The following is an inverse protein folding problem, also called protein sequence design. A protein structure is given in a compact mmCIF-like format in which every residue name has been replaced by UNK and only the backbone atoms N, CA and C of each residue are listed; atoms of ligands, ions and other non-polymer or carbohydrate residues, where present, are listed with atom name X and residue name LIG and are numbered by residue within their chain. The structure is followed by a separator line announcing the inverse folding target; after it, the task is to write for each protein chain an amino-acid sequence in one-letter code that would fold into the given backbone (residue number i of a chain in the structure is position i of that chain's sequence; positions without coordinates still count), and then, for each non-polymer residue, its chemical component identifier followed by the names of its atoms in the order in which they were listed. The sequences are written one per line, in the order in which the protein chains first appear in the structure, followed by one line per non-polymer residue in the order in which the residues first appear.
data_IF_759071450264
#
_entry.id   IF_759071450264
#
_cell.length_a   1.000
_cell.length_b   1.000
_cell.length_c   1.000
_cell.angle_alpha   90.00
_cell.angle_beta   90.00
_cell.angle_gamma   90.00
#
_symmetry.space_group_name_H-M   'P 1'
#
loop_
_entity.id
_entity.type
_entity.pdbx_description
1 polymer ?
#
# COMPACT_ATOMS: atom_id res chain seq x y z
N UNK A 1 -0.30 -2.34 -8.43
CA UNK A 1 -0.14 -4.23 -7.92
C UNK A 1 1.47 -3.89 -8.21
N UNK A 2 2.27 -3.43 -9.10
CA UNK A 2 3.59 -3.63 -8.99
C UNK A 2 3.89 -2.60 -8.09
N UNK A 3 3.50 -1.55 -7.41
CA UNK A 3 4.32 -0.97 -6.55
C UNK A 3 4.41 -0.95 -5.17
N UNK A 4 5.50 -0.94 -3.95
CA UNK A 4 5.88 -1.31 -3.03
C UNK A 4 5.83 -0.37 -1.96
N UNK A 5 5.05 -0.54 -1.02
CA UNK A 5 5.16 0.51 0.55
C UNK A 5 5.77 -0.11 1.36
N UNK A 6 6.78 1.04 1.79
CA UNK A 6 7.67 0.22 2.73
C UNK A 6 7.91 1.72 3.84
N UNK A 7 8.74 1.24 4.51
CA UNK A 7 9.33 2.07 5.55
C UNK A 7 11.16 2.88 5.81
N UNK A 8 11.25 1.78 5.03
CA UNK A 8 13.11 1.60 4.56
C UNK A 8 13.48 0.49 3.35
N UNK A 9 14.42 0.95 3.12
CA UNK A 9 15.21 -0.12 2.20
C UNK A 9 14.92 -1.76 2.55
N UNK A 10 15.04 -2.94 2.37
CA UNK A 10 15.62 -3.99 2.36
C UNK A 10 16.88 -4.00 2.55
N UNK A 11 18.06 -3.29 2.32
CA UNK A 11 18.98 -3.40 2.95
C UNK A 11 19.33 -2.49 4.56
N UNK A 12 18.51 -1.23 4.48
CA UNK A 12 18.24 -1.06 5.65
C UNK A 12 17.84 -2.26 6.54
N UNK A 13 16.80 -1.99 6.07
CA UNK A 13 16.21 -3.54 7.56
C UNK A 13 16.90 -4.40 7.61
N UNK A 14 17.54 -5.04 7.34
CA UNK A 14 18.41 -6.02 7.12
C UNK A 14 19.73 -5.44 7.91
N UNK A 15 19.95 -4.58 7.27
CA UNK A 15 21.05 -3.76 8.40
C UNK A 15 20.52 -3.82 10.32
N UNK A 16 19.45 -3.80 10.14
CA UNK A 16 19.10 -3.20 11.51
C UNK A 16 19.23 -4.72 12.29
N UNK A 17 18.19 -5.68 11.51
CA UNK A 17 17.75 -6.42 12.15
C UNK A 17 18.77 -8.03 11.90
N UNK A 18 19.49 -7.94 10.74
CA UNK A 18 20.69 -9.36 10.94
C UNK A 18 22.11 -8.71 10.79
N UNK A 19 22.21 -7.19 11.56
CA UNK A 19 23.35 -6.69 10.82
C UNK A 19 24.41 -7.24 10.49
N UNK A 20 23.33 -7.59 8.81
CA UNK A 20 24.38 -7.31 7.80
C UNK A 20 23.11 -7.41 6.59
N UNK A 21 23.87 -5.79 5.37
CA UNK A 21 23.26 -5.33 4.81
C UNK A 21 23.03 -6.48 3.64
N UNK A 22 23.49 -7.18 3.40
CA UNK A 22 23.97 -8.29 1.95
C UNK A 22 22.63 -9.41 1.91
N UNK A 23 21.98 -9.14 3.20
CA UNK A 23 20.62 -10.48 3.92
C UNK A 23 19.73 -9.85 3.29
N UNK A 24 19.64 -8.85 2.48
CA UNK A 24 18.78 -7.95 1.81
C UNK A 24 17.10 -8.69 1.19
N UNK A 25 18.30 -9.89 0.74
CA UNK A 25 16.56 -10.84 -0.10
C UNK A 25 15.20 -11.03 0.91
N UNK A 26 16.35 -11.90 1.88
CA UNK A 26 15.49 -12.35 3.20
C UNK A 26 14.92 -11.53 3.91
N UNK A 27 15.71 -10.48 3.66
CA UNK A 27 15.30 -9.16 4.60
C UNK A 27 13.54 -8.78 3.76
N UNK A 28 14.08 -8.86 2.07
CA UNK A 28 12.30 -7.97 1.99
C UNK A 28 11.34 -8.88 1.79
N UNK A 29 11.82 -10.71 1.97
CA UNK A 29 10.75 -11.40 2.58
C UNK A 29 9.80 -11.28 3.90
N UNK A 30 10.51 -11.10 4.82
CA UNK A 30 10.24 -10.71 6.03
C UNK A 30 9.36 -9.79 6.19
N UNK A 31 9.25 -8.07 5.36
CA UNK A 31 8.87 -7.21 5.63
C UNK A 31 7.80 -7.02 4.99
N UNK A 32 7.23 -7.84 3.97
CA UNK A 32 6.02 -7.92 3.74
C UNK A 32 5.38 -6.70 2.47
N UNK A 33 6.66 -6.60 1.79
CA UNK A 33 6.33 -4.83 1.12
C UNK A 33 5.26 -4.89 -0.12
N UNK A 34 5.09 -6.43 -0.60
CA UNK A 34 4.22 -6.31 -1.76
C UNK A 34 2.86 -6.13 -1.33
N UNK A 35 2.03 -5.46 -3.11
CA UNK A 35 0.49 -5.04 -2.67
C UNK A 35 0.23 -6.03 -2.48
N UNK A 36 0.36 -7.45 -2.53
CA UNK A 36 -0.75 -8.33 -2.21
C UNK A 36 -0.56 -8.74 -0.88
N UNK A 37 0.28 -9.02 -0.32
CA UNK A 37 0.62 -8.58 0.91
C UNK A 37 0.23 -8.11 1.67
N UNK A 38 0.66 -6.53 1.54
CA UNK A 38 0.16 -5.46 1.87
C UNK A 38 -1.88 -5.97 2.31
N UNK A 39 -2.04 -6.12 1.45
CA UNK A 39 -3.68 -6.08 1.34
C UNK A 39 -4.12 -7.50 2.09
N UNK A 40 -3.41 -8.58 2.09
CA UNK A 40 -3.86 -9.62 3.08
C UNK A 40 -3.04 -9.06 4.69
N UNK A 41 -2.49 -8.17 4.87
CA UNK A 41 -2.23 -7.88 6.49
C UNK A 41 -3.51 -6.73 6.64
N UNK A 42 -4.21 -6.20 5.88
CA UNK A 42 -4.93 -5.21 5.92
C UNK A 42 -4.56 -3.16 5.65
N UNK A 43 -3.49 -3.64 5.07
CA UNK A 43 -2.87 -2.29 5.20
C UNK A 43 -3.17 -1.33 4.40
N UNK A 44 -3.45 -1.94 3.29
CA UNK A 44 -3.52 -1.10 1.80
C UNK A 44 -5.09 -1.45 1.53
N UNK A 45 -6.28 -0.75 0.97
CA UNK A 45 -7.35 -0.67 1.09
C UNK A 45 -7.83 -1.93 -0.35
N UNK A 46 -7.24 -1.89 -1.81
CA UNK A 46 -7.13 -1.79 -2.85
C UNK A 46 -6.14 -2.11 -3.35
N UNK A 47 -6.05 -3.02 -4.72
CA UNK A 47 -5.10 -3.35 -5.92
C UNK A 47 -5.46 -3.18 -6.84
N UNK A 48 -5.26 -2.31 -7.42
CA UNK A 48 -4.83 -2.03 -8.83
C UNK A 48 -4.68 -2.86 -9.92
N UNK A 49 -5.03 -3.66 -10.82
CA UNK A 49 -4.47 -4.65 -11.50
C UNK A 49 -3.59 -3.99 -12.32
N UNK A 50 -2.53 -4.46 -12.78
CA UNK A 50 -1.55 -3.81 -13.94
C UNK A 50 -1.73 -5.18 -14.77
N UNK A 51 -2.12 -5.64 -15.53
CA UNK A 51 -2.71 -6.76 -16.63
C UNK A 51 -1.36 -7.00 -17.95
N UNK A 52 -0.85 -5.64 -18.76
CA UNK A 52 -0.20 -5.03 -19.02
C UNK A 52 0.75 -3.98 -18.53
N UNK A 53 2.20 -3.65 -19.06
CA UNK A 53 3.14 -2.48 -18.89
C UNK A 53 3.00 -0.90 -18.77
N UNK A 54 2.68 -0.68 -17.40
CA UNK A 54 2.27 1.24 -17.46
C UNK A 54 2.95 1.64 -18.60
N UNK A 55 2.51 2.37 -19.56
CA UNK A 55 2.97 3.27 -20.52
C UNK A 55 2.22 4.18 -20.63
N UNK A 56 2.52 5.56 -21.20
CA UNK A 56 1.33 6.60 -21.54
C UNK A 56 0.20 5.93 -22.30
N UNK A 57 0.26 4.73 -23.42
CA UNK A 57 -0.38 4.40 -23.74
C UNK A 57 -1.40 3.77 -23.33
N UNK A 58 -1.16 3.19 -22.01
CA UNK A 58 -1.94 2.08 -20.82
C UNK A 58 -2.57 2.87 -19.69
N UNK A 59 -2.19 3.71 -19.91
CA UNK A 59 -2.26 4.38 -18.49
C UNK A 59 -3.33 5.07 -18.02
N UNK A 60 -4.80 5.25 -18.99
CA UNK A 60 -5.85 5.04 -18.64
C UNK A 60 -6.57 4.12 -18.07
N UNK A 61 -6.50 2.62 -18.48
CA UNK A 61 -7.05 2.21 -17.56
C UNK A 61 -7.05 2.33 -16.05
N UNK A 62 -5.86 2.35 -15.57
CA UNK A 62 -5.07 2.36 -14.47
C UNK A 62 -5.95 3.95 -13.63
N UNK A 63 -6.01 4.97 -14.47
CA UNK A 63 -6.15 6.35 -13.70
C UNK A 63 -8.01 6.21 -14.00
N UNK A 64 -8.81 4.99 -14.47
CA UNK A 64 -10.07 4.90 -14.68
C UNK A 64 -10.37 4.39 -13.09
N UNK A 65 -9.40 3.50 -13.03
CA UNK A 65 -10.00 2.36 -11.83
C UNK A 65 -9.40 3.50 -10.55
N UNK A 66 -8.78 3.97 -10.51
CA UNK A 66 -7.91 4.84 -9.55
C UNK A 66 -9.27 6.17 -9.19
N UNK A 67 -9.51 6.55 -10.25
CA UNK A 67 -10.47 7.59 -9.85
C UNK A 67 -12.12 6.79 -9.84
N UNK A 68 -12.10 6.19 -9.62
CA UNK A 68 -13.39 5.33 -9.06
C UNK A 68 -13.15 4.66 -7.80
N UNK A 69 -11.66 4.19 -7.67
CA UNK A 69 -11.38 4.26 -6.15
C UNK A 69 -11.82 5.58 -5.06
N UNK A 70 -10.88 6.58 -5.64
CA UNK A 70 -11.31 7.71 -5.24
C UNK A 70 -12.83 8.11 -4.95
N UNK A 71 -13.16 8.60 -6.09
CA UNK A 71 -14.89 8.83 -5.87
C UNK A 71 -15.95 7.59 -4.46
N UNK A 72 -15.38 6.43 -4.70
CA UNK A 72 -15.55 5.53 -3.56
C UNK A 72 -15.56 5.80 -2.30
N UNK A 73 -13.90 6.20 -2.30
CA UNK A 73 -13.82 6.50 -0.56
C UNK A 73 -14.70 8.24 -0.18
N UNK A 74 -14.99 9.03 -1.31
CA UNK A 74 -15.87 10.46 -0.73
C UNK A 74 -17.04 9.85 -0.35
N UNK A 75 -17.29 9.09 -1.53
CA UNK A 75 -18.90 8.65 -1.23
C UNK A 75 -18.66 7.67 0.38
N UNK A 76 -18.03 7.21 0.53
CA UNK A 76 -18.10 6.54 1.77
C UNK A 76 -18.06 7.13 3.05
N UNK A 77 -17.50 8.09 2.67
CA UNK A 77 -16.92 9.92 4.24
C UNK A 77 -17.54 11.04 4.02
N UNK A 78 -18.57 10.83 3.04
CA UNK A 78 -19.19 12.08 2.71
C UNK A 78 -20.35 12.64 3.50
N UNK A 79 -21.15 11.73 4.67
CA UNK A 79 -22.04 12.05 5.77
C UNK A 79 -20.84 11.93 7.20
N UNK A 80 -19.50 11.63 6.88
CA UNK A 80 -18.65 11.99 8.35
C UNK A 80 -18.11 13.19 8.32
N UNK A 81 -18.01 13.38 9.64
CA UNK A 81 -17.12 14.44 10.17
C UNK A 81 -16.15 14.44 10.22
N UNK A 82 -14.88 15.27 10.35
CA UNK A 82 -13.59 15.24 10.07
C UNK A 82 -13.28 14.54 11.50
N UNK A 83 -13.67 14.46 12.55
CA UNK A 83 -13.49 14.34 13.84
C UNK A 83 -13.56 12.41 13.43
N UNK A 84 -14.88 12.41 12.96
CA UNK A 84 -14.94 10.96 12.74
C UNK A 84 -14.68 10.30 11.76
N UNK A 85 -13.92 10.71 10.73
CA UNK A 85 -12.83 10.38 9.85
C UNK A 85 -11.67 10.03 10.28
N UNK A 86 -10.99 11.06 11.05
CA UNK A 86 -9.53 11.20 11.75
C UNK A 86 -9.48 9.86 12.76
N UNK A 87 -10.83 9.85 13.67
CA UNK A 87 -10.77 8.18 14.21
C UNK A 87 -11.02 7.21 13.66
N UNK A 88 -11.57 6.57 12.75
CA UNK A 88 -11.14 5.58 11.76
C UNK A 88 -10.09 4.96 11.48
N UNK A 89 -9.10 6.69 11.30
CA UNK A 89 -8.18 6.69 10.50
C UNK A 89 -6.86 5.98 11.79
N UNK A 90 -7.03 6.53 12.83
CA UNK A 90 -6.36 6.27 14.23
C UNK A 90 -6.94 4.53 14.36
N UNK A 91 -8.02 4.32 14.68
CA UNK A 91 -8.74 3.02 14.82
C UNK A 91 -7.99 2.01 13.40
N UNK A 92 -7.83 2.52 12.69
CA UNK A 92 -7.19 1.48 11.46
C UNK A 92 -5.73 1.15 12.09
N UNK A 93 -4.58 2.18 12.35
CA UNK A 93 -3.52 2.28 12.44
C UNK A 93 -3.02 1.59 13.66
N UNK A 94 -4.26 1.29 14.66
CA UNK A 94 -3.87 0.56 16.10
C UNK A 94 -4.00 -0.49 15.72
N UNK A 95 -4.26 -1.32 14.58
CA UNK A 95 -4.41 -2.33 14.88
C UNK A 95 -3.20 -3.03 14.62
N UNK A 96 -2.03 -2.77 14.05
CA UNK A 96 -0.64 -2.95 13.44
C UNK A 96 0.14 -2.68 14.83
#
# INVERSE_FOLDING_TARGET
EHSIYSILSPEGFASILYKDAKKNKEAAEVMKITAKELKELGVVDRVIKENIPLTIDTIDDVVDELSSNIDDFFEKNAAKSGEEIAKDRYNRFRKF
#
